data_IF_912769288294
#
_entry.id   IF_912769288294
#
_cell.length_a   1.000
_cell.length_b   1.000
_cell.length_c   1.000
_cell.angle_alpha   90.00
_cell.angle_beta   90.00
_cell.angle_gamma   90.00
#
_symmetry.space_group_name_H-M   'P 1'
#
loop_
_entity.id
_entity.type
_entity.pdbx_description
1 polymer ?
#
# COMPACT_ATOMS: atom_id res chain seq x y z
N UNK A 1 5.98 13.05 -25.05
CA UNK A 1 6.92 14.26 -25.47
C UNK A 1 6.17 15.92 -25.16
N UNK A 2 6.08 16.11 -24.24
CA UNK A 2 5.39 17.42 -23.67
C UNK A 2 6.12 18.21 -23.84
N UNK A 3 7.86 18.34 -23.55
CA UNK A 3 8.74 19.50 -23.62
C UNK A 3 9.39 19.56 -25.08
N UNK A 4 8.89 18.98 -26.33
CA UNK A 4 9.07 19.17 -27.64
C UNK A 4 8.08 19.87 -28.04
N UNK A 5 6.99 19.67 -27.49
CA UNK A 5 5.76 20.91 -28.12
C UNK A 5 5.99 22.29 -27.06
N UNK A 6 6.72 22.50 -26.24
CA UNK A 6 6.26 23.83 -24.87
C UNK A 6 7.49 24.65 -25.48
N UNK A 7 8.12 24.18 -25.93
CA UNK A 7 9.51 25.26 -26.74
C UNK A 7 9.99 24.92 -28.15
N UNK A 8 8.85 25.06 -29.08
CA UNK A 8 9.11 25.66 -30.75
C UNK A 8 10.13 26.49 -31.28
N UNK A 9 10.04 27.88 -30.55
CA UNK A 9 10.61 28.93 -30.60
C UNK A 9 11.91 29.40 -29.78
N UNK A 10 12.79 28.54 -29.17
CA UNK A 10 13.78 28.32 -28.82
C UNK A 10 14.95 28.07 -29.39
N UNK A 11 16.12 28.91 -29.60
CA UNK A 11 17.01 28.41 -29.94
C UNK A 11 17.80 26.90 -29.24
N UNK A 12 18.98 26.53 -30.02
CA UNK A 12 19.36 25.22 -29.89
C UNK A 12 19.69 25.01 -28.55
N UNK A 13 20.30 25.88 -27.91
CA UNK A 13 21.10 26.04 -26.25
C UNK A 13 20.32 26.20 -25.87
N UNK A 14 19.04 27.24 -25.81
CA UNK A 14 18.10 27.10 -24.62
C UNK A 14 17.33 25.35 -24.71
N UNK A 15 16.90 24.96 -25.73
CA UNK A 15 16.70 23.51 -25.71
C UNK A 15 17.12 22.26 -25.09
N UNK A 16 18.51 22.76 -25.30
CA UNK A 16 19.54 21.79 -24.46
C UNK A 16 19.54 22.15 -23.23
N UNK A 17 19.51 23.08 -22.55
CA UNK A 17 19.55 23.46 -20.76
C UNK A 17 17.85 22.66 -20.69
N UNK A 18 17.04 23.12 -21.48
CA UNK A 18 15.50 22.91 -20.98
C UNK A 18 15.15 21.13 -20.69
N UNK A 19 16.51 20.55 -22.16
CA UNK A 19 16.28 18.83 -21.86
C UNK A 19 16.69 18.69 -20.27
N UNK A 20 18.32 19.06 -20.21
CA UNK A 20 19.16 19.01 -19.03
C UNK A 20 18.49 19.12 -17.75
N UNK A 21 17.81 20.38 -17.62
CA UNK A 21 16.60 20.29 -16.54
C UNK A 21 15.92 19.62 -16.18
N UNK A 22 14.89 19.00 -17.82
CA UNK A 22 13.71 18.24 -16.89
C UNK A 22 14.27 16.95 -17.03
N UNK A 23 15.44 16.26 -17.75
CA UNK A 23 15.89 14.99 -17.51
C UNK A 23 16.22 15.15 -15.78
N UNK A 24 17.28 16.02 -15.40
CA UNK A 24 17.77 16.26 -13.68
C UNK A 24 16.21 16.33 -13.38
N UNK A 25 15.18 16.86 -13.03
CA UNK A 25 13.89 16.70 -12.77
C UNK A 25 13.39 15.47 -12.51
N UNK A 26 13.17 14.70 -13.81
CA UNK A 26 12.54 13.63 -13.78
C UNK A 26 13.21 12.34 -12.62
N UNK A 27 14.91 12.35 -13.49
CA UNK A 27 15.54 11.06 -12.17
C UNK A 27 15.67 11.85 -10.96
N UNK A 28 15.24 13.04 -10.58
CA UNK A 28 14.96 13.63 -8.90
C UNK A 28 13.84 13.40 -7.92
N UNK A 29 12.61 13.45 -9.17
CA UNK A 29 11.17 13.51 -8.47
C UNK A 29 10.99 12.27 -8.45
N UNK A 30 11.31 11.31 -9.29
CA UNK A 30 10.88 9.75 -8.84
C UNK A 30 11.56 9.41 -7.49
N UNK A 31 12.55 9.05 -7.34
CA UNK A 31 12.94 8.91 -5.60
C UNK A 31 12.42 9.82 -4.73
N UNK A 32 12.09 10.85 -4.85
CA UNK A 32 11.17 11.43 -3.87
C UNK A 32 9.64 10.78 -3.76
N UNK A 33 8.94 10.36 -4.74
CA UNK A 33 8.02 10.46 -5.08
C UNK A 33 7.96 8.72 -4.40
N UNK A 34 9.04 7.52 -4.71
CA UNK A 34 8.81 6.74 -3.88
C UNK A 34 9.17 6.63 -2.67
N UNK A 35 10.07 7.59 -1.97
CA UNK A 35 10.00 7.60 -0.74
C UNK A 35 9.35 8.38 -0.41
N UNK A 36 8.74 9.39 -0.73
CA UNK A 36 7.64 9.84 0.25
C UNK A 36 6.39 9.29 0.39
N UNK A 37 6.01 8.61 -0.56
CA UNK A 37 4.82 7.66 -0.61
C UNK A 37 4.70 6.06 -0.52
N UNK A 38 5.35 5.51 -1.16
CA UNK A 38 5.57 3.99 -1.06
C UNK A 38 6.29 3.84 0.21
N UNK A 39 7.11 4.53 0.68
CA UNK A 39 8.15 4.03 1.59
C UNK A 39 7.71 5.02 3.31
N UNK A 40 6.71 5.55 2.78
CA UNK A 40 6.73 6.66 4.40
C UNK A 40 4.86 6.66 3.96
N UNK A 41 4.22 7.29 3.52
CA UNK A 41 2.98 7.61 3.30
C UNK A 41 2.05 6.13 3.88
N UNK A 42 2.61 5.29 2.69
CA UNK A 42 1.73 3.92 2.87
C UNK A 42 1.85 3.31 4.52
N UNK A 43 3.32 3.57 4.78
CA UNK A 43 2.70 2.91 6.28
C UNK A 43 2.25 3.78 7.37
N UNK A 44 1.41 5.04 6.85
CA UNK A 44 0.70 5.93 7.95
C UNK A 44 -0.66 6.34 7.66
N UNK A 45 -0.57 6.02 6.52
CA UNK A 45 -2.31 6.45 6.21
C UNK A 45 -2.71 5.26 5.36
N UNK A 46 -3.84 3.95 5.41
CA UNK A 46 -4.12 2.88 5.09
C UNK A 46 -5.51 2.73 4.93
N UNK A 47 -5.85 3.18 5.37
CA UNK A 47 -7.80 3.52 5.69
C UNK A 47 -8.28 1.86 4.76
N UNK A 48 -7.67 1.29 3.71
CA UNK A 48 -7.74 -0.03 3.44
C UNK A 48 -6.49 -0.51 2.76
N UNK A 49 -5.44 -1.14 3.63
CA UNK A 49 -4.14 -1.41 2.86
C UNK A 49 -3.78 -1.62 1.74
N UNK A 50 -4.91 -2.55 1.45
CA UNK A 50 -4.49 -3.33 -0.25
C UNK A 50 -4.23 -2.21 -1.25
N UNK A 51 -4.88 -0.88 -0.98
CA UNK A 51 -4.86 0.25 -1.43
C UNK A 51 -3.31 1.02 -1.69
N UNK A 52 -2.47 0.41 -0.66
CA UNK A 52 -0.99 0.89 -0.52
C UNK A 52 0.33 0.30 -1.09
N UNK A 53 -0.01 -0.18 -2.72
CA UNK A 53 1.23 -0.63 -3.37
C UNK A 53 1.72 0.19 -4.32
N UNK A 54 2.65 -0.67 -4.72
CA UNK A 54 3.32 -0.10 -6.23
C UNK A 54 2.75 0.66 -7.24
N UNK A 55 2.50 1.96 -7.37
CA UNK A 55 1.98 3.05 -8.51
C UNK A 55 0.73 3.28 -8.03
N UNK A 56 -0.21 2.47 -6.70
CA UNK A 56 -1.21 2.86 -6.08
C UNK A 56 -1.27 4.75 -5.90
N UNK A 57 -2.74 4.62 -5.33
CA UNK A 57 -3.30 5.83 -4.74
C UNK A 57 -4.04 5.77 -3.21
N UNK A 58 -3.73 5.71 -2.38
CA UNK A 58 -4.74 4.81 -1.00
C UNK A 58 -5.63 6.23 -1.10
N UNK A 59 -6.10 6.91 -1.64
CA UNK A 59 -7.35 8.29 -1.73
C UNK A 59 -8.06 7.93 -2.96
N UNK A 60 -7.95 7.13 -3.82
CA UNK A 60 -8.63 6.44 -5.08
C UNK A 60 -8.70 4.96 -4.50
N UNK A 61 -10.23 4.78 -3.77
CA UNK A 61 -10.30 3.39 -3.37
C UNK A 61 -10.85 2.75 -4.72
N UNK A 62 -11.23 3.34 -6.13
CA UNK A 62 -11.24 2.20 -7.07
C UNK A 62 -11.53 2.93 -8.09
N UNK A 63 -12.16 2.21 -9.34
CA UNK A 63 -12.60 2.89 -10.90
C UNK A 63 -13.28 2.36 -10.98
N UNK A 64 -14.61 3.03 -12.05
CA UNK A 64 -15.97 2.52 -11.93
C UNK A 64 -15.30 1.01 -13.20
N UNK A 65 -16.57 0.67 -13.51
CA UNK A 65 -16.41 -0.71 -14.64
C UNK A 65 -16.09 -0.03 -15.96
N UNK A 66 -16.63 1.22 -16.14
CA UNK A 66 -16.53 1.70 -17.84
C UNK A 66 -15.19 2.21 -17.54
N UNK A 67 -14.86 2.95 -16.77
CA UNK A 67 -13.38 3.59 -16.88
C UNK A 67 -12.50 2.16 -17.28
N UNK A 68 -12.61 1.11 -16.60
CA UNK A 68 -11.69 0.00 -16.47
C UNK A 68 -11.34 -0.34 -17.83
N UNK A 69 -12.67 -0.58 -18.54
CA UNK A 69 -12.93 -0.87 -19.71
C UNK A 69 -12.53 -0.40 -20.79
N UNK A 70 -12.11 1.02 -20.76
CA UNK A 70 -11.95 1.89 -21.23
C UNK A 70 -10.48 2.14 -21.25
N UNK A 71 -9.82 2.16 -20.31
CA UNK A 71 -8.42 1.89 -20.16
C UNK A 71 -7.97 0.89 -20.19
N UNK A 72 -8.24 -0.33 -19.80
CA UNK A 72 -7.89 -1.74 -20.83
C UNK A 72 -7.82 -1.74 -22.17
N UNK A 73 -9.07 -1.17 -23.18
CA UNK A 73 -9.42 -0.89 -24.62
C UNK A 73 -8.00 -0.12 -25.31
N UNK A 74 -7.72 1.03 -24.64
CA UNK A 74 -6.84 1.77 -24.96
C UNK A 74 -5.29 1.28 -24.47
N UNK A 75 -4.82 0.12 -24.05
CA UNK A 75 -3.94 -0.17 -23.53
C UNK A 75 -3.33 -0.79 -24.55
N UNK A 76 -4.87 -1.83 -24.80
CA UNK A 76 -4.62 -2.75 -26.03
C UNK A 76 -4.23 -2.44 -27.53
N UNK A 77 -5.35 -0.99 -27.63
CA UNK A 77 -4.80 -0.55 -29.15
C UNK A 77 -3.53 0.03 -28.75
N UNK A 78 -3.04 0.50 -27.90
CA UNK A 78 -1.80 1.55 -28.33
C UNK A 78 -0.47 0.43 -27.50
N UNK A 79 -0.74 -0.30 -27.02
CA UNK A 79 0.51 -1.02 -25.97
C UNK A 79 0.35 -2.46 -25.88
N UNK A 80 -0.19 -3.35 -27.44
CA UNK A 80 -0.93 -4.83 -27.31
C UNK A 80 0.25 -5.24 -26.53
N UNK A 81 1.83 -5.33 -26.66
CA UNK A 81 2.68 -6.03 -25.70
C UNK A 81 3.36 -5.70 -24.43
N UNK A 82 2.19 -5.31 -23.56
CA UNK A 82 2.47 -4.65 -22.55
C UNK A 82 2.21 -6.03 -21.47
N UNK A 83 3.34 -6.28 -20.72
CA UNK A 83 3.71 -6.95 -19.63
C UNK A 83 2.79 -6.25 -18.66
N UNK A 84 2.04 -7.47 -18.18
CA UNK A 84 1.46 -7.39 -16.41
C UNK A 84 1.22 -8.24 -16.00
N UNK A 85 1.47 -8.42 -14.97
CA UNK A 85 1.30 -8.91 -13.51
C UNK A 85 0.41 -8.74 -12.53
N UNK A 86 -0.20 -9.64 -11.54
CA UNK A 86 -1.15 -9.10 -10.40
C UNK A 86 -0.14 -9.36 -9.30
N UNK A 87 1.21 -9.51 -9.42
CA UNK A 87 2.60 -9.37 -7.67
C UNK A 87 3.89 -9.72 -9.01
N UNK A 88 5.05 -8.74 -8.09
CA UNK A 88 6.06 -8.55 -8.80
C UNK A 88 7.19 -8.57 -7.12
N UNK A 89 8.31 -8.60 -7.67
CA UNK A 89 9.09 -8.23 -7.06
C UNK A 89 8.73 -7.41 -5.69
N UNK A 90 8.69 -6.00 -6.08
CA UNK A 90 8.29 -4.56 -5.62
C UNK A 90 6.59 -4.46 -4.95
N UNK A 91 6.38 -5.22 -5.00
CA UNK A 91 4.67 -5.63 -4.52
C UNK A 91 4.87 -5.26 -2.75
N UNK A 92 4.21 -4.49 -2.28
CA UNK A 92 4.25 -4.63 -0.56
C UNK A 92 3.21 -5.74 -0.44
N UNK A 93 2.35 -6.09 -0.54
CA UNK A 93 1.59 -7.56 -0.68
C UNK A 93 1.43 -8.49 -1.54
N UNK A 94 0.97 -9.84 -1.27
CA UNK A 94 0.94 -10.79 -2.74
C UNK A 94 -0.46 -9.96 -3.38
N UNK A 95 -1.12 -10.56 -4.44
CA UNK A 95 -2.27 -10.94 -5.19
C UNK A 95 -3.22 -11.18 -3.29
N UNK A 96 -3.20 -12.70 -3.13
CA UNK A 96 -3.91 -13.06 -2.42
C UNK A 96 -4.29 -12.31 -1.24
N UNK A 97 -2.97 -11.70 -0.62
CA UNK A 97 -3.83 -10.96 0.52
C UNK A 97 -4.00 -9.50 0.32
N UNK A 98 -3.83 -8.91 -0.96
CA UNK A 98 -4.85 -8.05 -1.28
C UNK A 98 -6.35 -8.27 -1.33
N UNK A 99 -6.17 -9.49 -2.05
CA UNK A 99 -8.11 -9.41 -2.26
C UNK A 99 -8.52 -9.96 -1.39
N UNK A 100 -7.81 -10.62 -0.06
CA UNK A 100 -8.55 -10.78 1.03
C UNK A 100 -8.95 -9.48 1.75
N UNK A 101 -7.88 -8.67 2.10
CA UNK A 101 -7.96 -7.16 2.55
C UNK A 101 -8.81 -6.64 2.09
N UNK A 102 -9.44 -6.70 0.39
CA UNK A 102 -10.25 -5.79 -0.51
C UNK A 102 -12.03 -6.00 -0.18
N UNK A 103 -11.84 -7.57 0.69
CA UNK A 103 -13.34 -8.09 1.17
C UNK A 103 -13.84 -7.16 1.96
N UNK A 104 -13.07 -6.61 3.23
CA UNK A 104 -13.29 -5.57 4.04
C UNK A 104 -13.84 -4.30 3.70
N UNK A 105 -14.07 -4.18 2.46
CA UNK A 105 -14.71 -3.22 1.85
C UNK A 105 -16.34 -2.81 1.83
N UNK A 106 -16.26 -4.29 1.63
CA UNK A 106 -17.90 -5.21 1.06
C UNK A 106 -18.81 -5.54 2.32
N UNK A 107 -17.96 -5.66 3.34
CA UNK A 107 -18.44 -6.42 4.46
C UNK A 107 -17.96 -4.78 5.58
N UNK A 108 -18.17 -3.39 5.61
CA UNK A 108 -17.52 -2.52 6.33
C UNK A 108 -18.34 -2.89 8.05
N UNK A 109 -19.60 -2.87 8.08
CA UNK A 109 -20.07 -3.04 9.93
C UNK A 109 -19.50 -4.10 10.26
N UNK A 110 -19.68 -5.57 9.63
CA UNK A 110 -18.96 -6.38 10.14
C UNK A 110 -17.56 -6.23 10.61
N UNK A 111 -16.87 -5.40 9.96
CA UNK A 111 -15.65 -5.13 10.29
C UNK A 111 -15.44 -4.57 11.10
N UNK A 112 -15.94 -3.65 11.05
CA UNK A 112 -16.14 -2.70 12.36
C UNK A 112 -16.13 -2.95 13.57
N UNK A 113 -17.43 -3.66 13.54
CA UNK A 113 -18.00 -4.62 14.86
C UNK A 113 -16.32 -5.71 15.39
N UNK A 114 -15.99 -6.21 14.38
CA UNK A 114 -14.44 -7.10 14.72
C UNK A 114 -13.76 -6.12 15.11
N UNK A 115 -13.19 -5.44 14.82
CA UNK A 115 -12.12 -4.41 15.51
C UNK A 115 -12.65 -3.64 16.72
N UNK A 116 -13.96 -3.71 17.28
CA UNK A 116 -14.20 -2.75 18.43
C UNK A 116 -13.94 -3.75 18.98
N UNK A 117 -14.37 -5.34 19.01
CA UNK A 117 -14.25 -6.50 19.78
C UNK A 117 -12.69 -6.81 19.67
N UNK A 118 -11.86 -6.69 18.82
CA UNK A 118 -10.30 -7.36 19.32
C UNK A 118 -9.61 -6.03 20.22
N UNK A 119 -9.74 -4.49 20.05
CA UNK A 119 -9.64 -3.93 20.52
C UNK A 119 -9.98 -3.99 22.16
N UNK A 120 -11.14 -4.07 22.34
CA UNK A 120 -11.17 -4.95 24.31
C UNK A 120 -10.83 -5.64 24.18
N UNK A 121 -10.69 -7.17 23.73
CA UNK A 121 -9.57 -7.97 23.80
C UNK A 121 -7.88 -7.62 24.36
N UNK A 122 -7.55 -6.59 23.72
CA UNK A 122 -5.92 -6.09 23.19
C UNK A 122 -5.85 -4.88 24.75
N UNK A 123 -7.07 -4.47 25.40
CA UNK A 123 -7.20 -3.09 26.61
C UNK A 123 -6.71 -4.12 27.55
N UNK A 124 -6.27 -5.59 28.13
CA UNK A 124 -5.57 -5.56 29.48
C UNK A 124 -4.17 -5.71 28.92
N UNK A 125 -3.84 -6.26 27.63
CA UNK A 125 -2.02 -6.76 27.13
C UNK A 125 -2.10 -4.88 27.39
N UNK A 126 -2.71 -3.72 26.83
CA UNK A 126 -1.78 -2.33 26.36
C UNK A 126 -1.42 -1.77 28.02
N UNK A 127 -2.71 -1.87 29.04
CA UNK A 127 -2.67 -1.34 30.36
C UNK A 127 -1.28 -2.25 31.06
N UNK A 128 -0.80 -3.84 30.54
CA UNK A 128 0.29 -4.48 31.24
C UNK A 128 1.51 -3.56 30.71
N UNK A 129 1.52 -3.07 29.65
CA UNK A 129 2.82 -2.50 28.35
C UNK A 129 2.87 -1.43 29.17
N UNK A 130 1.74 -0.62 29.27
CA UNK A 130 2.49 0.74 29.94
C UNK A 130 2.76 0.89 31.41
N UNK A 131 2.12 -0.28 32.27
CA UNK A 131 2.58 -0.30 34.10
C UNK A 131 3.92 -1.04 33.42
N UNK A 132 4.60 -1.86 32.63
CA UNK A 132 6.03 -1.82 32.41
C UNK A 132 6.96 -0.59 32.04
N UNK A 133 6.05 0.10 31.54
CA UNK A 133 7.27 1.59 31.11
C UNK A 133 6.88 1.84 29.78
N UNK A 134 6.21 1.24 28.80
CA UNK A 134 5.83 1.44 27.53
C UNK A 134 5.20 2.78 27.15
N UNK A 135 5.39 4.07 26.19
CA UNK A 135 4.84 5.13 25.81
C UNK A 135 3.29 4.46 25.86
N UNK A 136 2.28 5.56 26.41
CA UNK A 136 0.61 5.33 26.97
C UNK A 136 0.00 5.28 25.48
N UNK A 137 0.65 5.75 23.93
CA UNK A 137 -0.15 5.03 23.37
C UNK A 137 0.40 3.90 22.38
N UNK A 138 1.36 3.63 23.30
CA UNK A 138 1.67 1.88 22.27
C UNK A 138 0.85 1.02 22.54
N UNK A 139 1.19 0.15 21.65
CA UNK A 139 0.89 0.43 20.02
C UNK A 139 -0.31 1.70 19.62
N UNK A 140 0.06 2.29 18.74
CA UNK A 140 -0.46 3.47 18.54
C UNK A 140 -2.08 2.94 17.64
N UNK A 141 -3.07 3.54 17.69
CA UNK A 141 -4.42 3.01 16.91
C UNK A 141 -4.25 2.49 15.76
N UNK A 142 -2.87 2.96 14.49
CA UNK A 142 -2.94 2.94 13.60
C UNK A 142 -1.98 1.65 13.22
N UNK A 143 -0.96 1.20 14.21
CA UNK A 143 -0.33 0.16 14.15
C UNK A 143 -1.29 -0.99 14.81
N UNK A 144 -1.87 -0.97 15.55
CA UNK A 144 -3.28 -2.03 15.71
C UNK A 144 -3.82 -2.23 14.15
N UNK A 145 -4.91 -1.35 14.06
CA UNK A 145 -5.47 -0.85 12.62
C UNK A 145 -4.84 -2.08 11.20
N UNK A 146 -3.15 -1.68 11.06
CA UNK A 146 -2.20 -2.19 10.34
C UNK A 146 -2.14 -3.80 10.41
N UNK A 147 -1.89 -3.91 11.61
CA UNK A 147 -1.88 -5.42 12.32
C UNK A 147 -3.22 -6.53 12.00
N UNK A 148 -4.42 -5.76 12.05
CA UNK A 148 -5.70 -6.58 12.09
C UNK A 148 -5.88 -6.19 10.21
N UNK A 149 -5.96 -5.65 9.74
CA UNK A 149 -6.18 -6.07 8.24
C UNK A 149 -4.69 -7.13 7.96
N UNK A 150 -3.53 -6.60 8.26
CA UNK A 150 -2.45 -7.59 7.72
C UNK A 150 -2.76 -8.81 8.78
N UNK A 151 -3.50 -9.66 9.57
CA UNK A 151 -3.93 -11.12 9.88
C UNK A 151 -5.04 -11.31 8.86
N UNK A 152 -5.92 -10.17 8.43
CA UNK A 152 -7.21 -11.07 7.89
C UNK A 152 -6.28 -11.03 6.84
N UNK A 153 -5.32 -10.48 6.33
CA UNK A 153 -4.74 -11.16 4.98
C UNK A 153 -3.99 -12.39 4.75
N UNK A 154 -3.72 -12.52 5.83
CA UNK A 154 -2.06 -13.51 5.83
C UNK A 154 -2.31 -14.54 6.65
N UNK A 155 -3.79 -14.64 7.81
CA UNK A 155 -3.87 -15.71 8.94
C UNK A 155 -4.16 -16.98 7.44
N UNK A 156 -3.71 -18.31 7.58
CA UNK A 156 -3.88 -19.31 6.95
C UNK A 156 -5.61 -19.49 7.08
N UNK A 157 -6.30 -20.14 6.15
CA UNK A 157 -7.88 -21.08 6.75
C UNK A 157 -7.93 -21.83 7.07
N UNK A 158 -6.37 -22.88 6.37
CA UNK A 158 -6.39 -23.85 7.76
C UNK A 158 -6.17 -24.21 9.58
N UNK A 159 -6.91 -24.29 10.01
CA UNK A 159 -6.06 -24.37 11.65
C UNK A 159 -4.85 -24.57 11.76
N UNK A 160 -4.38 -23.66 12.79
CA UNK A 160 -2.60 -23.79 12.68
C UNK A 160 -2.39 -24.39 14.48
N UNK A 161 -1.51 -25.37 14.26
CA UNK A 161 -1.28 -26.22 15.08
C UNK A 161 -0.28 -25.42 16.16
N UNK A 162 -0.04 -25.84 17.25
CA UNK A 162 1.13 -24.79 18.01
C UNK A 162 2.23 -23.93 17.68
N UNK A 163 3.32 -25.39 17.03
CA UNK A 163 4.25 -24.93 16.07
C UNK A 163 4.08 -24.45 14.76
N UNK A 164 3.21 -23.94 14.58
CA UNK A 164 2.67 -23.69 12.90
C UNK A 164 2.28 -21.90 13.28
N UNK A 165 1.56 -22.30 14.68
CA UNK A 165 0.99 -20.75 14.86
C UNK A 165 2.06 -19.78 15.51
N UNK A 166 3.18 -20.67 16.05
CA UNK A 166 4.45 -19.74 16.84
C UNK A 166 5.33 -19.14 15.59
N UNK A 167 5.06 -20.00 14.16
CA UNK A 167 5.95 -19.75 13.28
C UNK A 167 4.96 -17.87 12.30
N UNK A 168 4.33 -18.75 12.82
CA UNK A 168 3.21 -17.84 12.07
C UNK A 168 3.27 -16.34 12.69
N UNK A 169 3.33 -16.30 14.27
CA UNK A 169 3.30 -15.07 15.10
C UNK A 169 4.39 -14.55 15.01
N UNK A 170 5.64 -15.14 15.07
CA UNK A 170 6.88 -14.38 14.75
C UNK A 170 6.65 -13.68 13.58
N UNK A 171 6.26 -14.64 12.66
CA UNK A 171 6.85 -13.62 11.10
C UNK A 171 5.77 -12.20 11.16
N UNK A 172 4.94 -12.32 11.68
CA UNK A 172 4.02 -10.96 11.97
C UNK A 172 4.88 -10.24 12.71
N UNK A 173 5.48 -10.33 13.98
CA UNK A 173 6.03 -9.55 14.96
C UNK A 173 7.22 -8.75 13.88
N UNK A 174 8.09 -9.83 13.10
CA UNK A 174 9.02 -9.16 12.49
C UNK A 174 8.37 -8.34 11.58
N UNK A 175 7.52 -8.37 10.21
CA UNK A 175 6.75 -7.52 9.87
C UNK A 175 6.27 -6.51 10.50
N UNK A 176 5.78 -6.30 11.54
CA UNK A 176 5.46 -5.10 12.05
C UNK A 176 6.50 -4.23 13.09
N UNK A 177 7.39 -4.54 12.93
CA UNK A 177 9.14 -4.03 13.25
C UNK A 177 9.55 -3.08 11.94
N UNK A 178 8.93 -2.95 10.72
CA UNK A 178 9.61 -2.63 10.25
C UNK A 178 9.19 -1.16 9.92
#
# INVERSE_FOLDING_TARGET
DVYKRQVPTAGPALRDRVRRFAVRFQQFSAPVAAKGVEDTAFYRYFPLAALNEVGGDPDVFGVDVEDFHAASADRAARWPHTMLATSTHDNKRSEDVRTRIDVLSEIPREWRAALMRWRRLQQPLRERMAAEGAPADAPSGADLYLLCQTLVGTLPVEELDGEALADYSERIVQYMHL
#
